data_IF_873534144782
#
_entry.id   IF_873534144782
#
_cell.length_a   1.000
_cell.length_b   1.000
_cell.length_c   1.000
_cell.angle_alpha   90.00
_cell.angle_beta   90.00
_cell.angle_gamma   90.00
#
_symmetry.space_group_name_H-M   'P 1'
#
loop_
_entity.id
_entity.type
_entity.pdbx_description
1 polymer ?
#
# COMPACT_ATOMS: atom_id res chain seq x y z
N UNK A 1 -10.88 24.98 17.80
CA UNK A 1 -9.64 25.89 17.88
C UNK A 1 -9.20 25.84 18.91
N UNK A 2 -8.09 25.23 19.03
CA UNK A 2 -6.79 24.70 20.24
C UNK A 2 -7.09 25.22 21.52
N UNK A 3 -7.53 24.60 22.16
CA UNK A 3 -7.54 24.71 23.74
C UNK A 3 -6.96 23.20 24.88
N UNK A 4 -7.04 22.12 24.07
CA UNK A 4 -6.89 20.85 25.16
C UNK A 4 -6.16 19.65 24.71
N UNK A 5 -4.87 20.39 24.26
CA UNK A 5 -3.56 19.50 23.79
C UNK A 5 -2.54 19.75 24.51
N UNK A 6 -2.92 20.74 25.32
CA UNK A 6 -1.31 21.46 26.03
C UNK A 6 -1.32 21.04 28.04
N UNK A 7 -2.36 20.48 28.24
CA UNK A 7 -2.35 20.44 29.81
C UNK A 7 -1.69 18.65 29.98
N UNK A 8 -1.36 17.99 29.10
CA UNK A 8 -0.50 16.62 29.13
C UNK A 8 0.77 16.29 29.50
N UNK A 9 1.33 17.03 29.36
CA UNK A 9 2.94 17.52 29.08
C UNK A 9 3.79 18.12 30.20
N UNK A 10 3.68 18.05 31.59
CA UNK A 10 3.98 19.27 32.08
C UNK A 10 3.94 18.18 33.85
N UNK A 11 3.47 16.85 33.95
CA UNK A 11 3.33 16.84 34.78
C UNK A 11 3.46 15.33 35.32
N UNK A 12 4.69 14.36 34.57
CA UNK A 12 5.13 13.62 34.91
C UNK A 12 7.21 13.19 34.86
N UNK A 13 7.51 14.62 35.01
CA UNK A 13 8.87 15.16 35.14
C UNK A 13 9.50 14.61 36.21
N UNK A 14 8.64 14.07 37.34
CA UNK A 14 9.01 13.95 38.84
C UNK A 14 8.90 12.81 39.86
N UNK A 15 9.67 11.42 38.99
CA UNK A 15 9.66 10.18 40.13
C UNK A 15 11.35 10.18 40.04
N UNK A 16 12.38 10.31 40.63
CA UNK A 16 13.71 9.63 40.26
C UNK A 16 13.43 8.44 41.08
N UNK A 17 14.73 8.17 40.80
CA UNK A 17 15.87 6.91 41.91
C UNK A 17 14.80 5.88 42.96
N UNK A 18 15.34 4.58 41.93
CA UNK A 18 16.02 3.57 42.47
C UNK A 18 16.49 2.85 42.04
N UNK A 19 17.80 2.79 41.95
CA UNK A 19 18.81 1.42 41.38
C UNK A 19 18.67 0.11 41.90
N UNK A 20 18.42 -1.23 41.27
CA UNK A 20 18.96 -1.86 41.56
C UNK A 20 19.94 -3.04 40.19
N UNK A 21 21.03 -2.88 40.71
CA UNK A 21 21.93 -4.14 40.24
C UNK A 21 21.35 -5.28 39.82
N UNK A 22 21.05 -6.10 38.99
CA UNK A 22 22.17 -7.03 38.67
C UNK A 22 22.30 -7.93 36.80
N UNK A 23 22.96 -7.89 35.96
CA UNK A 23 23.22 -8.72 34.60
C UNK A 23 22.44 -9.85 34.99
N UNK A 24 21.47 -9.86 33.61
CA UNK A 24 21.12 -11.25 33.03
C UNK A 24 21.40 -11.54 31.77
N UNK A 25 22.92 -11.74 31.32
CA UNK A 25 22.77 -12.34 29.81
C UNK A 25 22.78 -13.31 29.61
N UNK A 26 21.94 -13.92 29.01
CA UNK A 26 21.73 -14.90 28.66
C UNK A 26 20.08 -15.58 27.81
N UNK A 27 19.59 -15.66 27.26
CA UNK A 27 18.05 -15.92 26.35
C UNK A 27 18.08 -16.16 25.34
N UNK A 28 18.09 -16.48 23.86
CA UNK A 28 18.03 -16.29 22.81
C UNK A 28 16.53 -16.29 22.07
N UNK A 29 16.07 -14.97 21.94
CA UNK A 29 14.97 -14.74 21.41
C UNK A 29 15.04 -15.62 20.06
N UNK A 30 14.57 -16.72 19.87
CA UNK A 30 14.31 -17.32 18.75
C UNK A 30 12.81 -16.60 18.38
N UNK A 31 13.17 -15.82 18.11
CA UNK A 31 11.82 -14.95 17.04
C UNK A 31 10.92 -16.15 16.47
N UNK A 32 9.39 -16.25 16.87
CA UNK A 32 8.98 -16.74 16.00
C UNK A 32 9.31 -16.85 14.39
N UNK A 33 9.44 -18.24 13.79
CA UNK A 33 9.52 -17.43 12.30
C UNK A 33 8.44 -16.75 11.78
N UNK A 34 8.14 -15.41 11.70
CA UNK A 34 7.84 -14.41 11.31
C UNK A 34 6.89 -15.37 9.91
N UNK A 35 5.70 -15.16 9.92
CA UNK A 35 4.76 -15.52 8.43
C UNK A 35 5.47 -15.26 8.07
N UNK A 36 6.37 -15.93 6.81
CA UNK A 36 6.79 -15.22 5.53
C UNK A 36 5.91 -15.25 4.92
N UNK A 37 4.49 -15.29 4.80
CA UNK A 37 3.38 -15.12 3.98
C UNK A 37 3.60 -13.22 3.83
N UNK A 38 4.65 -12.58 4.28
CA UNK A 38 4.48 -11.31 3.60
C UNK A 38 4.83 -11.81 1.97
N UNK A 39 4.26 -11.58 0.83
CA UNK A 39 4.82 -11.37 -0.71
C UNK A 39 5.95 -10.40 -0.21
N UNK A 40 7.21 -10.96 -0.94
CA UNK A 40 8.45 -9.99 -1.01
C UNK A 40 8.43 -9.50 -1.93
N UNK A 41 7.05 -9.00 -2.39
CA UNK A 41 6.83 -7.63 -3.07
C UNK A 41 7.27 -6.24 -3.16
N UNK A 42 8.50 -6.06 -4.29
CA UNK A 42 9.34 -5.09 -3.88
C UNK A 42 7.98 -4.00 -4.99
N UNK A 43 7.57 -3.76 -6.08
CA UNK A 43 6.91 -3.30 -6.93
C UNK A 43 5.76 -3.62 -7.71
N UNK A 44 4.53 -2.88 -7.86
CA UNK A 44 3.85 -3.08 -8.98
C UNK A 44 3.59 -2.39 -9.67
N UNK A 45 3.88 -2.98 -11.42
CA UNK A 45 4.17 -2.31 -12.74
C UNK A 45 2.51 -2.46 -12.85
N UNK A 46 1.80 -1.42 -13.97
CA UNK A 46 0.37 -1.78 -14.19
C UNK A 46 0.83 -1.38 -16.15
N UNK A 47 -0.16 -2.37 -16.71
CA UNK A 47 0.87 -2.54 -18.12
C UNK A 47 -0.62 -2.44 -18.94
N UNK A 48 -0.97 -2.03 -19.93
CA UNK A 48 -0.46 -1.47 -20.42
C UNK A 48 -0.30 0.35 -20.24
N UNK A 49 0.50 0.99 -20.05
CA UNK A 49 0.78 2.28 -20.17
C UNK A 49 -0.94 2.87 -20.87
N UNK A 50 -1.95 3.62 -20.35
CA UNK A 50 -2.53 4.25 -21.10
C UNK A 50 -3.32 5.20 -21.39
N UNK A 51 -2.50 6.08 -22.31
CA UNK A 51 -2.25 7.20 -22.45
C UNK A 51 -3.82 8.21 -23.44
N UNK A 52 -4.58 7.16 -23.80
CA UNK A 52 -5.77 7.27 -24.24
C UNK A 52 -7.08 6.30 -24.48
N UNK A 53 -8.04 6.19 -23.64
CA UNK A 53 -8.95 5.34 -23.90
C UNK A 53 -10.45 5.64 -24.37
N UNK A 54 -10.74 5.49 -25.14
CA UNK A 54 -11.84 5.68 -26.16
C UNK A 54 -13.24 5.55 -25.42
N UNK A 55 -14.34 7.00 -25.20
CA UNK A 55 -15.49 6.93 -24.54
C UNK A 55 -16.56 5.69 -24.90
N UNK A 56 -16.71 4.62 -23.83
CA UNK A 56 -17.94 3.51 -24.10
C UNK A 56 -17.00 2.44 -24.78
N UNK A 57 -15.33 2.45 -24.87
CA UNK A 57 -14.84 1.25 -24.66
C UNK A 57 -14.15 0.82 -23.43
N UNK A 58 -13.51 -0.62 -23.23
CA UNK A 58 -13.32 -1.04 -21.97
C UNK A 58 -12.09 -1.50 -22.56
N UNK A 59 -10.57 -1.33 -21.68
CA UNK A 59 -9.40 -2.07 -22.11
C UNK A 59 -9.43 -2.78 -20.63
N UNK A 60 -8.46 -3.79 -20.54
CA UNK A 60 -7.75 -4.87 -19.39
C UNK A 60 -6.58 -3.95 -19.12
N UNK A 61 -6.38 -3.77 -17.68
CA UNK A 61 -4.89 -3.79 -16.95
C UNK A 61 -4.41 -5.07 -16.80
N UNK A 62 -3.21 -5.32 -16.30
CA UNK A 62 -2.87 -6.42 -15.49
C UNK A 62 -1.47 -5.56 -14.80
N UNK A 63 -1.64 -5.77 -13.56
CA UNK A 63 -0.97 -5.33 -12.42
C UNK A 63 0.13 -6.98 -12.23
N UNK A 64 1.18 -6.24 -12.33
CA UNK A 64 2.31 -7.23 -12.51
C UNK A 64 3.33 -7.01 -11.28
N UNK A 65 3.13 -7.76 -10.07
CA UNK A 65 4.38 -7.55 -8.82
C UNK A 65 5.10 -8.21 -9.45
N UNK A 66 6.55 -7.86 -8.51
CA UNK A 66 7.65 -7.56 -9.14
C UNK A 66 7.96 -7.69 -7.36
N UNK A 67 8.82 -8.68 -7.44
CA UNK A 67 9.40 -9.70 -5.96
C UNK A 67 10.98 -8.64 -5.94
N UNK A 68 11.12 -9.01 -4.52
CA UNK A 68 12.44 -8.61 -4.76
C UNK A 68 14.21 -9.37 -4.77
N UNK A 69 13.33 -10.46 -5.51
CA UNK A 69 14.15 -11.75 -6.10
C UNK A 69 14.28 -11.46 -7.52
N UNK A 70 13.46 -10.30 -8.21
CA UNK A 70 13.59 -10.17 -9.77
C UNK A 70 12.01 -10.57 -10.48
N UNK A 71 11.29 -12.09 -9.90
CA UNK A 71 10.17 -12.87 -10.02
C UNK A 71 9.37 -12.02 -10.10
N UNK A 72 8.51 -11.93 -11.26
CA UNK A 72 7.31 -11.60 -11.70
C UNK A 72 6.21 -12.55 -11.35
N UNK A 73 4.59 -12.01 -10.93
CA UNK A 73 3.73 -12.56 -10.81
C UNK A 73 2.33 -11.53 -11.22
N UNK A 74 1.68 -12.06 -11.82
CA UNK A 74 0.12 -11.27 -12.38
C UNK A 74 -0.83 -11.37 -10.41
N UNK A 75 -0.83 -9.82 -10.43
CA UNK A 75 -1.01 -9.65 -9.04
C UNK A 75 -3.01 -8.97 -9.57
N UNK A 76 -3.14 -8.92 -10.70
CA UNK A 76 -4.60 -7.84 -11.35
C UNK A 76 -5.84 -8.28 -10.10
N UNK A 77 -5.89 -9.25 -9.78
CA UNK A 77 -7.26 -10.01 -8.87
C UNK A 77 -6.93 -10.13 -7.79
N UNK A 78 -5.80 -9.56 -7.08
CA UNK A 78 -4.85 -9.26 -5.71
C UNK A 78 -4.86 -7.78 -5.21
N UNK A 79 -4.62 -7.37 -6.44
CA UNK A 79 -4.16 -5.68 -6.04
C UNK A 79 -5.91 -5.56 -5.36
N UNK A 80 -6.05 -4.09 -4.38
CA UNK A 80 -7.25 -2.96 -4.59
C UNK A 80 -7.17 -2.01 -5.84
N UNK A 81 -7.75 -2.17 -6.88
CA UNK A 81 -7.87 -0.93 -7.80
C UNK A 81 -8.73 -0.04 -7.51
N UNK A 82 -8.59 1.45 -8.12
CA UNK A 82 -8.82 2.84 -7.51
C UNK A 82 -8.62 3.26 -8.43
N UNK A 83 -9.61 4.02 -8.82
CA UNK A 83 -9.94 5.50 -9.61
C UNK A 83 -9.83 6.94 -9.14
N UNK A 84 -9.64 7.74 -9.92
CA UNK A 84 -8.89 9.10 -9.67
C UNK A 84 -10.51 9.36 -9.76
N UNK A 85 -11.52 9.47 -10.78
CA UNK A 85 -12.65 10.02 -11.04
C UNK A 85 -13.57 8.55 -11.79
N UNK A 86 -14.41 8.35 -11.13
CA UNK A 86 -15.29 7.35 -11.62
C UNK A 86 -16.56 7.90 -12.33
N UNK A 87 -16.29 9.41 -12.41
CA UNK A 87 -17.16 10.04 -13.67
C UNK A 87 -16.86 9.87 -15.08
N UNK A 88 -15.14 9.69 -14.95
CA UNK A 88 -14.34 9.54 -16.36
C UNK A 88 -14.10 8.42 -16.71
N UNK A 89 -13.65 7.28 -15.84
CA UNK A 89 -13.29 6.27 -16.05
C UNK A 89 -13.61 5.11 -14.84
N UNK A 90 -14.26 4.18 -15.00
CA UNK A 90 -14.13 2.96 -13.60
C UNK A 90 -13.30 1.57 -14.40
N UNK A 91 -12.97 1.06 -12.76
CA UNK A 91 -11.68 -0.01 -13.17
C UNK A 91 -12.76 -0.96 -12.03
N UNK A 92 -12.75 -2.26 -12.47
CA UNK A 92 -13.33 -3.45 -11.74
C UNK A 92 -12.29 -4.18 -10.77
N UNK A 93 -12.18 -4.87 -10.07
CA UNK A 93 -11.77 -5.62 -9.24
C UNK A 93 -10.70 -6.67 -10.40
N UNK A 94 -10.96 -7.20 -11.72
CA UNK A 94 -9.93 -8.16 -12.66
C UNK A 94 -9.46 -6.60 -13.44
N UNK A 95 -9.29 -5.87 -13.26
CA UNK A 95 -8.63 -4.74 -13.74
C UNK A 95 -9.06 -4.33 -15.23
N UNK A 96 -10.31 -4.61 -15.15
CA UNK A 96 -11.13 -3.89 -16.31
C UNK A 96 -11.61 -2.41 -16.09
N UNK A 97 -11.06 -1.64 -17.24
CA UNK A 97 -11.20 -0.34 -17.38
C UNK A 97 -12.36 -0.07 -18.23
N UNK A 98 -13.49 0.71 -17.94
CA UNK A 98 -14.34 1.46 -18.54
C UNK A 98 -14.13 2.57 -18.72
N UNK A 99 -14.09 3.58 -20.16
CA UNK A 99 -13.67 4.73 -19.99
C UNK A 99 -15.76 5.52 -20.12
N UNK A 100 -16.12 6.23 -19.51
CA UNK A 100 -17.47 7.01 -19.44
C UNK A 100 -17.67 8.30 -20.24
N UNK A 101 -16.78 8.89 -19.70
CA UNK A 101 -16.49 10.36 -20.29
C UNK A 101 -14.86 10.45 -20.80
N UNK A 102 -14.82 11.92 -21.68
CA UNK A 102 -13.48 12.45 -21.89
C UNK A 102 -12.44 12.90 -20.59
N UNK A 103 -11.55 12.34 -20.31
CA UNK A 103 -10.83 13.48 -19.32
C UNK A 103 -9.45 12.45 -19.31
N UNK A 104 -8.85 13.11 -17.97
CA UNK A 104 -7.66 12.40 -17.33
C UNK A 104 -7.88 11.97 -15.94
N UNK A 105 -7.60 10.77 -15.83
CA UNK A 105 -7.78 9.57 -14.81
C UNK A 105 -6.90 8.88 -14.22
N UNK A 106 -6.25 8.88 -13.08
CA UNK A 106 -5.51 8.61 -12.93
C UNK A 106 -6.01 6.99 -12.40
N UNK A 107 -5.45 5.86 -12.56
CA UNK A 107 -5.80 4.45 -12.03
C UNK A 107 -4.39 4.10 -11.00
N UNK A 108 -5.08 3.30 -9.72
CA UNK A 108 -4.16 3.13 -8.90
C UNK A 108 -4.43 1.65 -8.27
N UNK A 109 -3.41 0.97 -8.39
CA UNK A 109 -3.44 -0.47 -7.98
C UNK A 109 -2.60 -0.67 -6.57
N UNK A 110 -2.74 -1.02 -5.62
CA UNK A 110 -2.18 -1.50 -4.19
C UNK A 110 -2.60 -2.78 -3.50
N UNK A 111 -1.27 -2.99 -3.33
CA UNK A 111 -1.62 -4.41 -2.35
C UNK A 111 -0.13 -4.67 -1.20
N UNK A 112 -0.23 -5.05 -0.32
CA UNK A 112 0.21 -5.04 0.86
C UNK A 112 0.83 -3.80 1.22
N UNK A 113 0.61 -2.21 0.84
CA UNK A 113 1.08 -1.32 1.78
C UNK A 113 2.02 -0.65 0.14
N UNK A 114 1.93 -1.56 -1.10
CA UNK A 114 3.05 -1.06 -1.93
C UNK A 114 2.09 -0.26 -3.50
N UNK A 115 2.03 0.63 -4.38
CA UNK A 115 1.36 1.20 -5.40
C UNK A 115 1.73 1.66 -6.86
N UNK A 116 1.11 0.93 -7.40
CA UNK A 116 1.39 1.30 -8.69
C UNK A 116 0.40 2.13 -9.43
N UNK A 117 0.93 2.77 -10.04
CA UNK A 117 -0.33 3.99 -10.86
C UNK A 117 -0.04 4.34 -12.08
N UNK A 118 -1.20 4.30 -12.96
CA UNK A 118 -1.61 4.51 -14.39
C UNK A 118 -2.21 6.25 -14.75
N UNK A 119 -1.70 6.64 -16.08
CA UNK A 119 -3.00 7.94 -16.40
C UNK A 119 -3.73 7.48 -17.68
#
# INVERSE_FOLDING_TARGET
>A
MLYLFTKTYVLRCLSALLFLFLVACGGGGGSPPDPVAGSDLSRIEVTPDLPFLAQGTTLSLIATGVDSDNSTRPLTSEVAWQSSDDSIATISSSGVVSGLAAGQVTLQASLDGIVGSTI
#
